data_IF_119852000191
#
_entry.id   IF_119852000191
#
_cell.length_a   1.000
_cell.length_b   1.000
_cell.length_c   1.000
_cell.angle_alpha   90.00
_cell.angle_beta   90.00
_cell.angle_gamma   90.00
#
_symmetry.space_group_name_H-M   'P 1'
#
loop_
_entity.id
_entity.type
_entity.pdbx_description
1 polymer ?
#
# COMPACT_ATOMS: atom_id res chain seq x y z
N UNK A 1 -13.61 -16.50 7.17
CA UNK A 1 -12.42 -15.97 6.34
C UNK A 1 -11.84 -16.12 4.86
N UNK A 2 -10.96 -15.36 4.62
CA UNK A 2 -10.93 -14.93 3.49
C UNK A 2 -11.14 -16.61 2.32
N UNK A 3 -10.13 -17.38 2.77
CA UNK A 3 -10.80 -18.79 2.37
C UNK A 3 -11.43 -19.54 2.71
N UNK A 4 -12.54 -19.24 3.24
CA UNK A 4 -13.71 -19.57 3.42
C UNK A 4 -14.60 -19.39 2.12
N UNK A 5 -14.45 -18.13 1.50
CA UNK A 5 -14.89 -17.35 0.71
C UNK A 5 -14.14 -18.01 -0.57
N UNK A 6 -13.21 -17.67 -0.85
CA UNK A 6 -12.33 -17.73 -2.09
C UNK A 6 -11.78 -19.17 -2.24
N UNK A 7 -11.78 -20.55 -1.36
CA UNK A 7 -11.32 -21.52 -1.54
C UNK A 7 -9.83 -21.88 -1.30
N UNK A 8 -9.06 -20.47 -0.77
CA UNK A 8 -7.70 -20.74 -1.03
C UNK A 8 -7.26 -19.26 0.17
N UNK A 9 -6.42 -19.24 1.02
CA UNK A 9 -5.72 -18.26 1.21
C UNK A 9 -5.32 -16.80 0.18
N UNK A 10 -5.30 -15.55 0.95
CA UNK A 10 -4.88 -14.50 -0.37
C UNK A 10 -3.30 -14.32 -0.38
N UNK A 11 -2.90 -14.30 -1.08
CA UNK A 11 -1.38 -13.73 -1.36
C UNK A 11 -0.51 -12.69 -0.45
N UNK A 12 -1.66 -11.72 -0.07
CA UNK A 12 -1.33 -10.75 0.21
C UNK A 12 -2.52 -10.18 1.31
N UNK A 13 -1.73 -9.24 2.02
CA UNK A 13 -2.76 -8.44 3.49
C UNK A 13 -2.68 -7.12 3.27
N UNK A 14 -3.48 -6.42 2.94
CA UNK A 14 -3.47 -4.94 3.30
C UNK A 14 -3.76 -4.62 5.13
N UNK A 15 -2.36 -3.93 5.37
CA UNK A 15 -2.61 -3.26 6.50
C UNK A 15 -1.72 -2.02 7.02
N UNK A 16 -2.23 -1.45 7.58
CA UNK A 16 -1.73 0.36 8.11
C UNK A 16 -1.13 0.51 8.85
N UNK A 17 0.08 1.43 8.68
CA UNK A 17 1.32 2.01 8.76
C UNK A 17 0.83 3.58 9.03
N UNK A 18 0.42 3.73 10.13
CA UNK A 18 0.32 5.78 10.32
C UNK A 18 1.36 6.27 10.92
N UNK A 19 1.38 5.62 12.26
CA UNK A 19 2.58 5.91 13.13
C UNK A 19 2.97 5.11 14.03
N UNK A 20 4.06 5.17 14.77
CA UNK A 20 4.46 4.32 16.13
C UNK A 20 3.79 4.60 16.91
N UNK A 21 3.30 5.71 17.50
CA UNK A 21 2.30 6.64 18.04
C UNK A 21 0.76 6.04 18.22
N UNK A 22 0.00 5.59 16.61
CA UNK A 22 -0.90 5.25 16.26
C UNK A 22 -1.56 3.47 17.04
N UNK A 23 -2.94 3.70 17.06
CA UNK A 23 -3.19 2.38 17.87
C UNK A 23 -4.94 2.49 17.19
N UNK A 24 -5.00 1.05 17.25
CA UNK A 24 -6.33 0.80 16.14
C UNK A 24 -6.62 -0.54 16.33
N UNK A 25 -7.81 -1.11 15.50
CA UNK A 25 -7.99 -2.28 14.87
C UNK A 25 -7.63 -2.75 13.63
N UNK A 26 -7.85 -1.16 12.50
CA UNK A 26 -7.15 -0.84 11.23
C UNK A 26 -5.98 -0.98 10.95
N UNK A 27 -4.79 -0.51 12.36
CA UNK A 27 -3.07 -0.61 12.02
C UNK A 27 -2.65 -2.25 12.11
N UNK A 28 -1.54 -2.38 11.59
CA UNK A 28 -1.19 -3.39 11.98
C UNK A 28 -1.04 -3.96 13.39
N UNK A 29 -1.54 -5.36 13.59
CA UNK A 29 -1.11 -5.70 15.05
C UNK A 29 -0.08 -6.36 15.22
N UNK A 30 1.21 -6.50 14.93
CA UNK A 30 2.53 -7.67 14.85
C UNK A 30 2.57 -8.67 15.45
N UNK A 31 1.75 -8.64 16.80
CA UNK A 31 2.00 -9.18 18.42
C UNK A 31 0.92 -10.24 18.02
N UNK A 32 -0.41 -9.83 17.22
CA UNK A 32 -1.57 -10.97 16.83
C UNK A 32 -1.58 -11.32 15.64
N UNK A 33 -0.75 -10.66 14.99
CA UNK A 33 -0.76 -11.21 12.98
C UNK A 33 0.05 -11.55 12.45
N UNK A 34 1.33 -11.50 13.12
CA UNK A 34 2.58 -12.16 12.53
C UNK A 34 2.59 -13.42 12.21
N UNK A 35 2.13 -14.51 13.18
CA UNK A 35 2.06 -15.73 13.71
C UNK A 35 1.19 -16.22 12.62
N UNK A 36 -0.23 -15.70 12.36
CA UNK A 36 -0.95 -16.42 11.97
C UNK A 36 -1.36 -16.10 10.05
N UNK A 37 -0.34 -14.84 9.72
CA UNK A 37 0.04 -14.66 8.37
C UNK A 37 1.09 -15.67 8.00
N UNK A 38 2.32 -15.59 8.57
CA UNK A 38 3.20 -16.47 8.24
C UNK A 38 2.98 -17.21 7.86
N UNK A 39 2.50 -18.31 8.66
CA UNK A 39 1.65 -19.81 8.97
C UNK A 39 1.21 -20.03 7.53
N UNK A 40 0.43 -19.07 7.19
CA UNK A 40 -0.17 -19.13 5.47
C UNK A 40 0.49 -18.54 4.40
N UNK A 41 1.51 -18.17 4.64
CA UNK A 41 2.39 -17.26 3.45
C UNK A 41 1.68 -16.05 3.21
N UNK A 42 1.23 -15.72 3.98
CA UNK A 42 0.49 -14.45 3.92
C UNK A 42 1.42 -13.22 4.05
N UNK A 43 1.72 -12.50 2.70
CA UNK A 43 2.55 -11.25 2.93
C UNK A 43 2.31 -10.62 2.99
N UNK A 44 2.32 -9.28 4.07
CA UNK A 44 1.67 -7.83 4.49
C UNK A 44 2.38 -6.79 3.60
N UNK A 45 1.14 -6.19 2.73
CA UNK A 45 1.18 -5.06 1.81
C UNK A 45 1.01 -3.54 2.87
N UNK A 46 1.84 -3.01 2.78
CA UNK A 46 1.70 -2.10 3.53
C UNK A 46 1.13 -0.60 3.15
N UNK A 47 0.19 0.33 3.89
CA UNK A 47 -1.06 1.04 3.62
C UNK A 47 -0.03 2.34 4.53
N UNK A 48 0.14 3.25 4.10
CA UNK A 48 -0.11 4.90 4.79
C UNK A 48 -1.04 5.41 4.95
N UNK A 49 -1.72 5.94 5.73
CA UNK A 49 -3.43 6.00 6.39
C UNK A 49 -2.98 7.69 7.15
N UNK A 50 -3.07 8.35 5.61
CA UNK A 50 -3.03 9.87 5.69
C UNK A 50 -4.12 10.44 4.82
N UNK A 51 -5.53 9.49 4.62
CA UNK A 51 -6.37 10.01 3.64
C UNK A 51 -6.75 11.37 3.84
N UNK A 52 -7.00 11.86 5.33
CA UNK A 52 -7.26 13.58 5.22
C UNK A 52 -6.14 14.68 5.45
N UNK A 53 -5.08 14.63 4.77
CA UNK A 53 -4.09 15.09 4.78
C UNK A 53 -3.19 15.61 3.75
N UNK A 54 -3.80 14.46 2.51
CA UNK A 54 -3.05 14.20 1.11
C UNK A 54 -3.07 15.24 0.10
N UNK A 55 -4.12 16.28 0.45
CA UNK A 55 -4.00 17.37 0.04
C UNK A 55 -2.73 18.78 0.80
N UNK A 56 -2.29 18.08 1.76
CA UNK A 56 -1.42 18.92 2.42
C UNK A 56 0.12 19.59 1.15
N UNK A 57 0.40 20.30 2.32
CA UNK A 57 1.62 20.71 1.87
C UNK A 57 3.00 19.80 1.30
N UNK A 58 4.22 20.07 0.67
CA UNK A 58 4.67 18.93 0.77
C UNK A 58 5.89 18.80 2.02
N UNK A 59 5.77 19.93 3.02
CA UNK A 59 6.31 19.47 4.77
C UNK A 59 5.34 18.79 5.14
N UNK A 60 4.05 18.82 5.03
CA UNK A 60 3.26 17.98 5.69
C UNK A 60 3.19 15.97 5.33
N UNK A 61 3.45 16.21 3.88
CA UNK A 61 4.23 14.98 3.14
C UNK A 61 4.87 14.15 3.75
N UNK A 62 6.03 15.14 3.76
CA UNK A 62 7.65 14.29 4.62
C UNK A 62 7.37 14.09 5.96
N UNK A 63 6.74 14.88 6.90
CA UNK A 63 6.32 14.44 7.68
C UNK A 63 5.72 13.34 8.17
N UNK A 64 4.84 13.23 7.44
CA UNK A 64 3.74 11.84 7.24
C UNK A 64 4.43 10.17 6.92
N UNK A 65 5.51 11.00 5.83
CA UNK A 65 6.36 9.64 5.19
C UNK A 65 7.40 9.32 6.46
N UNK A 66 7.80 10.05 7.20
CA UNK A 66 8.76 9.83 7.99
C UNK A 66 8.23 8.98 9.27
N UNK A 67 6.78 9.16 9.45
CA UNK A 67 5.98 8.58 10.51
C UNK A 67 5.44 7.42 9.90
N UNK A 68 5.03 6.91 8.94
CA UNK A 68 4.88 5.85 8.09
C UNK A 68 5.95 4.86 7.91
N UNK A 69 7.31 5.11 7.51
CA UNK A 69 8.95 4.77 7.64
C UNK A 69 8.89 4.07 8.79
N UNK A 70 9.03 4.82 9.90
CA UNK A 70 9.19 4.88 11.15
C UNK A 70 8.75 3.51 12.01
N UNK A 71 7.28 3.80 11.70
CA UNK A 71 6.11 3.07 11.75
C UNK A 71 6.64 1.32 11.56
N UNK A 72 6.73 1.31 10.37
CA UNK A 72 7.18 -0.10 9.44
C UNK A 72 8.30 -0.50 9.84
N UNK A 73 9.09 0.04 9.74
CA UNK A 73 10.78 -0.36 10.48
C UNK A 73 11.08 -0.31 11.82
N UNK A 74 10.23 0.23 12.79
CA UNK A 74 9.75 -0.38 14.42
C UNK A 74 9.20 -1.60 14.36
N UNK A 75 8.35 -1.44 13.42
CA UNK A 75 7.53 -3.17 13.84
C UNK A 75 7.86 -4.43 12.60
N UNK A 76 8.94 -3.97 11.76
CA UNK A 76 9.46 -5.46 11.52
C UNK A 76 11.24 -5.46 11.91
N UNK A 77 11.76 -4.06 12.02
CA UNK A 77 13.54 -4.04 12.31
C UNK A 77 14.02 -4.11 11.00
N UNK A 78 14.90 -3.05 11.21
CA UNK A 78 15.77 -2.98 9.59
C UNK A 78 16.60 -4.24 9.22
N UNK A 79 16.82 -5.25 10.73
CA UNK A 79 17.60 -6.31 9.87
C UNK A 79 17.36 -7.60 9.23
N UNK A 80 15.12 -7.44 9.92
CA UNK A 80 14.64 -8.26 9.45
C UNK A 80 14.56 -7.96 8.04
N UNK A 81 13.84 -6.60 7.66
CA UNK A 81 13.76 -6.01 6.67
C UNK A 81 14.86 -6.43 5.43
N UNK A 82 15.74 -6.10 5.56
CA UNK A 82 17.12 -6.61 5.03
C UNK A 82 17.29 -8.62 4.81
N UNK A 83 16.80 -9.28 5.74
CA UNK A 83 17.05 -10.35 5.52
C UNK A 83 15.47 -10.89 4.36
N UNK A 84 14.90 -10.07 3.82
CA UNK A 84 13.90 -10.54 2.96
C UNK A 84 13.99 -9.54 1.78
N UNK A 85 14.88 -8.70 1.41
CA UNK A 85 14.88 -8.04 0.32
C UNK A 85 15.43 -6.80 1.07
N UNK A 86 15.81 -5.63 -0.34
CA UNK A 86 16.38 -4.02 -0.18
C UNK A 86 15.20 -3.01 -0.23
N UNK A 87 14.19 -3.51 -1.07
CA UNK A 87 13.04 -3.44 -1.43
C UNK A 87 11.40 -3.40 -0.82
N UNK A 88 10.59 -2.37 -0.52
CA UNK A 88 9.57 -2.59 -0.05
C UNK A 88 8.72 -1.44 -0.43
N UNK A 89 7.53 -2.36 -0.88
CA UNK A 89 6.02 -1.13 -1.21
C UNK A 89 5.71 -0.54 0.16
N UNK A 90 5.16 0.78 -0.04
CA UNK A 90 4.25 1.47 0.58
C UNK A 90 3.38 2.07 -0.08
N UNK A 91 1.86 1.88 0.05
CA UNK A 91 0.59 2.75 -0.66
C UNK A 91 0.02 3.79 -0.03
N UNK A 92 0.30 5.04 -0.49
CA UNK A 92 -0.77 5.84 0.28
C UNK A 92 -1.77 5.72 -0.03
N UNK A 93 -2.74 5.91 0.66
CA UNK A 93 -4.19 5.67 0.79
C UNK A 93 -5.03 7.21 0.67
N UNK A 94 -5.85 7.10 -0.68
CA UNK A 94 -6.04 8.29 -1.33
C UNK A 94 -7.70 7.98 -1.32
N UNK A 95 -8.43 8.12 -0.73
CA UNK A 95 -10.16 7.91 -0.77
C UNK A 95 -10.43 8.87 -1.67
N UNK A 96 -10.06 10.01 -2.34
CA UNK A 96 -10.75 11.13 -3.43
C UNK A 96 -11.38 12.04 -2.69
N UNK A 97 -11.30 12.37 -1.29
CA UNK A 97 -11.99 13.37 -1.01
C UNK A 97 -11.01 14.10 1.13
N UNK A 98 -10.21 15.00 0.73
CA UNK A 98 -9.99 15.58 -0.67
C UNK A 98 -8.88 14.83 -1.56
N UNK A 99 -9.15 15.03 -2.95
CA UNK A 99 -7.72 14.71 -4.00
C UNK A 99 -6.68 14.85 -3.42
N UNK A 100 -5.45 14.14 -3.50
CA UNK A 100 -3.89 14.39 -3.17
C UNK A 100 -3.51 15.96 -4.02
N UNK A 101 -2.91 16.16 -3.31
CA UNK A 101 -1.80 16.96 -3.93
C UNK A 101 -0.66 16.62 -4.29
N UNK A 102 -0.06 17.60 -5.38
CA UNK A 102 1.09 17.27 -6.22
C UNK A 102 1.65 17.46 -5.20
N UNK A 103 2.01 18.77 -4.21
CA UNK A 103 3.32 18.98 -3.30
C UNK A 103 3.48 17.77 -2.49
N UNK A 104 2.04 17.60 -1.83
CA UNK A 104 2.38 16.51 -0.86
C UNK A 104 3.07 15.54 -1.24
N UNK A 105 2.40 14.56 -2.37
CA UNK A 105 2.97 13.48 -2.86
C UNK A 105 4.45 13.40 -3.21
N UNK A 106 5.02 14.77 -3.82
CA UNK A 106 6.47 15.03 -3.97
C UNK A 106 7.46 14.99 -3.05
N UNK A 107 6.50 15.78 -1.55
CA UNK A 107 7.21 15.49 -0.45
C UNK A 107 6.91 14.51 0.52
N UNK A 108 5.59 13.70 0.31
CA UNK A 108 5.70 12.19 1.09
C UNK A 108 6.45 10.82 0.35
N UNK A 109 6.74 10.70 -0.85
CA UNK A 109 7.33 10.20 -1.64
C UNK A 109 9.16 10.03 -2.26
N UNK A 110 9.65 11.48 -1.96
CA UNK A 110 10.77 11.63 -2.18
C UNK A 110 11.63 11.38 -0.66
N UNK A 111 10.72 11.61 0.13
CA UNK A 111 11.07 11.57 2.28
C UNK A 111 11.06 10.01 2.35
N UNK A 112 9.94 9.17 2.13
CA UNK A 112 9.74 7.96 2.07
C UNK A 112 10.87 6.92 1.46
N UNK A 113 11.18 7.39 0.28
CA UNK A 113 12.79 6.98 -0.09
C UNK A 113 13.65 7.21 0.85
N UNK A 114 14.39 8.48 0.82
CA UNK A 114 15.22 8.96 1.43
C UNK A 114 15.05 8.57 2.56
N UNK A 115 14.45 8.81 3.57
CA UNK A 115 14.55 8.70 5.23
C UNK A 115 14.92 7.22 5.31
N UNK A 116 13.73 5.91 4.77
CA UNK A 116 13.88 4.59 5.21
C UNK A 116 15.17 4.06 4.47
N UNK A 117 15.71 4.71 3.51
CA UNK A 117 17.27 4.04 3.13
C UNK A 117 18.27 4.81 4.38
N UNK A 118 18.21 6.31 4.78
CA UNK A 118 19.12 6.86 6.05
C UNK A 118 19.12 6.22 7.24
N UNK A 119 17.65 6.21 7.66
CA UNK A 119 17.11 5.33 9.02
C UNK A 119 17.65 4.07 9.15
N UNK A 120 18.10 3.32 7.96
CA UNK A 120 18.49 1.59 7.70
C UNK A 120 19.70 1.81 7.05
N UNK A 121 20.66 2.44 7.30
CA UNK A 121 22.19 2.68 6.45
C UNK A 121 22.58 1.99 5.18
N UNK A 122 21.22 2.36 4.50
CA UNK A 122 21.04 2.55 2.82
C UNK A 122 20.69 0.93 2.94
N UNK A 123 19.86 0.07 3.77
CA UNK A 123 20.25 -1.58 3.88
C UNK A 123 17.92 -1.64 3.50
N UNK A 124 17.11 -0.62 3.23
CA UNK A 124 16.37 -0.69 3.14
C UNK A 124 15.83 0.17 2.93
N UNK A 125 14.68 0.10 1.62
CA UNK A 125 14.11 0.89 0.05
C UNK A 125 12.70 0.94 0.74
N UNK A 126 12.20 1.84 1.11
CA UNK A 126 10.37 2.12 0.86
C UNK A 126 10.42 2.38 0.01
N UNK A 127 9.50 1.86 -1.19
CA UNK A 127 8.74 2.69 -2.35
C UNK A 127 7.35 2.66 -2.75
N UNK A 128 7.28 4.18 -2.83
CA UNK A 128 5.84 5.05 -2.77
C UNK A 128 4.83 4.16 -4.17
N UNK A 129 4.02 4.17 -3.49
CA UNK A 129 3.16 3.53 -4.31
C UNK A 129 1.73 4.29 -3.62
N UNK A 130 0.76 4.22 -4.41
CA UNK A 130 -0.27 5.08 -3.97
C UNK A 130 -1.47 4.19 -4.57
N UNK A 131 -2.49 4.19 -3.65
CA UNK A 131 -3.52 3.31 -3.49
C UNK A 131 -4.94 4.69 -3.59
N UNK A 132 -5.46 4.68 -4.92
CA UNK A 132 -6.77 5.73 -5.01
C UNK A 132 -7.54 5.63 -6.17
N UNK A 133 -8.78 5.96 -5.87
CA UNK A 133 -10.04 5.88 -6.75
C UNK A 133 -10.06 6.47 -8.00
N UNK A 134 -10.44 5.53 -9.00
CA UNK A 134 -10.27 5.32 -10.48
C UNK A 134 -10.58 6.68 -11.02
N UNK A 135 -11.54 6.98 -10.60
CA UNK A 135 -12.24 8.48 -11.22
C UNK A 135 -11.62 9.25 -11.03
N UNK A 136 -11.22 9.77 -10.04
CA UNK A 136 -9.94 10.32 -9.29
C UNK A 136 -8.81 11.37 -10.25
N UNK A 137 -9.34 12.12 -10.97
CA UNK A 137 -8.24 12.25 -11.98
C UNK A 137 -7.43 13.75 -11.56
N UNK A 138 -7.75 14.44 -10.34
CA UNK A 138 -6.85 15.39 -9.87
C UNK A 138 -5.82 14.60 -9.13
N UNK A 139 -5.79 13.71 -8.08
CA UNK A 139 -5.39 12.36 -7.58
C UNK A 139 -4.38 11.94 -8.42
N UNK A 140 -4.54 11.47 -9.83
CA UNK A 140 -3.78 10.69 -10.93
C UNK A 140 -3.15 11.85 -11.54
N UNK A 141 -3.46 12.99 -11.65
CA UNK A 141 -2.52 14.20 -12.44
C UNK A 141 -1.65 15.00 -11.40
N UNK A 142 -1.95 14.90 -10.03
CA UNK A 142 -0.71 14.99 -9.07
C UNK A 142 0.25 13.95 -9.00
N UNK A 143 -0.36 12.66 -8.91
CA UNK A 143 0.87 11.59 -9.00
C UNK A 143 2.03 11.76 -10.26
N UNK A 144 0.93 12.33 -11.29
CA UNK A 144 1.97 12.14 -12.77
C UNK A 144 2.98 13.44 -12.38
N UNK A 145 2.84 14.72 -12.12
CA UNK A 145 3.02 16.04 -11.97
C UNK A 145 3.93 15.89 -10.73
N UNK A 146 4.28 15.08 -10.15
CA UNK A 146 5.26 15.23 -8.76
C UNK A 146 6.31 14.13 -9.70
N UNK A 147 6.02 12.90 -9.87
CA UNK A 147 7.02 11.92 -10.56
C UNK A 147 7.77 12.73 -11.92
N UNK A 148 6.86 13.88 -12.70
CA UNK A 148 7.59 14.94 -13.75
C UNK A 148 8.68 15.66 -13.11
N UNK A 149 8.45 16.02 -11.35
CA UNK A 149 9.37 16.71 -10.45
C UNK A 149 10.29 15.95 -10.00
N UNK A 150 10.35 14.49 -10.15
CA UNK A 150 11.80 13.89 -9.44
C UNK A 150 10.73 12.84 -8.44
N UNK A 151 10.08 12.82 -8.17
CA UNK A 151 8.92 11.64 -7.23
C UNK A 151 9.04 10.55 -8.16
N UNK A 152 8.58 9.56 -7.12
CA UNK A 152 8.90 7.51 -8.09
C UNK A 152 7.65 7.31 -7.09
N UNK A 153 6.84 6.54 -8.52
CA UNK A 153 5.51 5.91 -8.00
C UNK A 153 6.08 4.57 -8.25
N UNK A 154 6.14 3.34 -7.26
CA UNK A 154 6.19 1.80 -7.80
C UNK A 154 5.20 1.22 -8.49
N UNK A 155 3.91 1.80 -7.95
CA UNK A 155 2.55 1.45 -8.10
C UNK A 155 1.61 1.82 -8.16
N UNK A 156 0.38 1.36 -8.58
CA UNK A 156 -0.81 1.96 -8.49
C UNK A 156 -1.72 0.69 -8.16
N UNK A 157 -2.65 1.06 -7.15
CA UNK A 157 -3.47 0.26 -6.48
C UNK A 157 -5.08 1.10 -6.27
N UNK A 158 -5.80 0.48 -8.01
CA UNK A 158 -7.04 1.18 -8.23
C UNK A 158 -8.16 1.03 -7.32
N UNK A 159 -8.87 1.98 -6.93
CA UNK A 159 -10.12 1.56 -6.07
C UNK A 159 -11.03 1.70 -7.17
N UNK A 160 -12.03 0.77 -7.26
CA UNK A 160 -13.03 0.76 -8.55
C UNK A 160 -13.70 -0.42 -8.19
N UNK A 161 -14.98 -0.41 -7.01
CA UNK A 161 -16.37 -1.15 -7.00
C UNK A 161 -17.23 -1.43 -7.51
N UNK A 162 -16.98 -2.60 -8.36
CA UNK A 162 -18.38 -3.07 -8.94
C UNK A 162 -19.38 -4.18 -8.57
N UNK A 163 -18.80 -4.44 -7.11
CA UNK A 163 -19.58 -5.01 -6.52
C UNK A 163 -19.32 -4.35 -5.01
N UNK A 164 -20.07 -5.14 -4.33
CA UNK A 164 -20.41 -4.91 -2.70
C UNK A 164 -20.08 -6.10 -1.98
N UNK A 165 -19.86 -6.18 -0.74
CA UNK A 165 -19.66 -7.19 0.02
C UNK A 165 -18.92 -9.22 -0.72
N UNK A 166 -19.10 -10.42 0.01
CA UNK A 166 -18.55 -11.20 -0.49
C UNK A 166 -18.75 -12.25 -1.67
N UNK A 167 -18.35 -11.41 -2.83
CA UNK A 167 -18.47 -11.46 -4.24
C UNK A 167 -17.20 -12.40 -5.03
N UNK A 168 -17.42 -13.58 -5.81
CA UNK A 168 -16.73 -14.14 -6.20
C UNK A 168 -15.75 -12.69 -7.33
N UNK A 169 -14.44 -13.40 -7.66
CA UNK A 169 -13.45 -12.86 -8.52
C UNK A 169 -14.36 -12.30 -9.36
N UNK A 170 -13.94 -10.86 -10.01
CA UNK A 170 -14.10 -10.16 -11.25
C UNK A 170 -12.92 -10.63 -12.44
N UNK A 171 -13.49 -10.37 -13.62
CA UNK A 171 -12.28 -10.92 -15.02
C UNK A 171 -11.64 -9.31 -14.59
N UNK A 172 -9.85 -9.76 -14.63
CA UNK A 172 -9.29 -8.37 -14.77
C UNK A 172 -9.40 -7.65 -15.66
N UNK A 173 -9.80 -6.43 -16.17
CA UNK A 173 -10.11 -5.92 -17.10
C UNK A 173 -9.45 -4.15 -17.06
N UNK A 174 -8.85 -4.20 -17.96
CA UNK A 174 -8.23 -2.81 -17.77
C UNK A 174 -8.67 -1.13 -18.39
N UNK A 175 -9.50 -1.37 -18.93
CA UNK A 175 -10.83 -0.64 -19.75
C UNK A 175 -11.42 -0.09 -18.19
N UNK A 176 -11.62 -1.14 -17.49
CA UNK A 176 -12.36 -0.70 -16.17
C UNK A 176 -11.28 0.12 -14.85
N UNK A 177 -10.30 -0.62 -14.89
CA UNK A 177 -9.32 -0.03 -13.50
C UNK A 177 -8.70 0.63 -14.08
N UNK A 178 -8.29 1.37 -15.41
CA UNK A 178 -7.11 2.09 -15.89
C UNK A 178 -8.03 3.15 -15.65
N UNK A 179 -7.17 4.43 -14.71
CA UNK A 179 -7.77 5.70 -14.96
C UNK A 179 -7.52 6.26 -15.86
N UNK A 180 -8.39 7.73 -16.34
CA UNK A 180 -7.97 8.40 -17.42
C UNK A 180 -6.78 9.20 -17.96
N UNK A 181 -5.96 9.40 -16.69
CA UNK A 181 -4.91 9.78 -16.65
C UNK A 181 -3.61 8.61 -16.96
N UNK A 182 -3.11 8.84 -17.95
CA UNK A 182 -1.61 8.05 -17.67
C UNK A 182 -0.81 8.22 -16.87
N UNK A 183 -0.98 6.93 -15.88
CA UNK A 183 0.18 6.57 -14.69
C UNK A 183 1.46 6.58 -14.74
N UNK A 184 2.46 7.23 -14.39
CA UNK A 184 3.73 7.09 -14.27
C UNK A 184 4.26 5.37 -14.01
N UNK A 185 3.85 4.71 -13.26
CA UNK A 185 3.97 3.14 -13.02
C UNK A 185 3.06 2.38 -13.20
N UNK A 186 3.14 1.62 -12.97
CA UNK A 186 2.15 0.49 -13.14
C UNK A 186 1.28 -0.07 -12.56
N UNK A 187 -0.36 -0.02 -12.85
CA UNK A 187 -1.37 -0.30 -12.37
C UNK A 187 -1.18 -1.91 -11.56
N UNK A 188 -0.60 -2.10 -10.21
CA UNK A 188 -0.51 -3.51 -9.50
C UNK A 188 -1.37 -4.43 -9.05
N UNK A 189 -2.38 -3.67 -8.44
CA UNK A 189 -3.96 -4.30 -7.65
C UNK A 189 -4.84 -3.29 -7.87
N UNK A 190 -5.99 -3.97 -7.80
CA UNK A 190 -7.96 -3.63 -7.94
C UNK A 190 -8.77 -4.17 -6.93
N UNK A 191 -8.85 -2.61 -6.30
CA UNK A 191 -9.87 -3.10 -4.99
C UNK A 191 -11.36 -3.39 -5.76
N UNK A 192 -11.99 -4.50 -6.60
CA UNK A 192 -12.94 -4.49 -6.58
C UNK A 192 -14.19 -4.60 -5.96
N UNK A 193 -14.23 -5.38 -4.54
CA UNK A 193 -15.65 -5.27 -4.09
C UNK A 193 -14.80 -4.54 -2.85
N UNK A 194 -16.01 -4.38 -1.66
CA UNK A 194 -15.12 -3.59 -0.53
C UNK A 194 -16.41 -4.35 0.67
N UNK A 195 -16.28 -4.41 1.89
CA UNK A 195 -17.32 -4.65 1.93
C UNK A 195 -17.74 -6.58 2.70
N UNK A 196 -16.55 -7.21 2.29
CA UNK A 196 -17.11 -8.65 2.59
C UNK A 196 -16.90 -8.54 4.34
N UNK A 197 -18.07 -9.39 4.33
CA UNK A 197 -18.56 -9.77 5.92
C UNK A 197 -19.29 -8.31 6.82
N UNK A 198 -18.92 -6.77 6.31
CA UNK A 198 -19.36 -5.62 6.72
C UNK A 198 -18.50 -5.58 8.02
N UNK A 199 -18.52 -4.20 8.59
CA UNK A 199 -18.01 -3.75 9.74
C UNK A 199 -16.40 -4.31 10.02
N UNK A 200 -15.77 -4.76 11.00
CA UNK A 200 -14.65 -5.40 11.02
C UNK A 200 -14.15 -6.52 9.90
N UNK A 201 -14.78 -5.93 8.21
CA UNK A 201 -14.73 -7.04 7.55
C UNK A 201 -13.50 -7.08 6.34
N UNK A 202 -13.31 -7.79 5.01
CA UNK A 202 -12.52 -7.36 4.32
C UNK A 202 -12.82 -6.77 3.15
N UNK A 203 -11.59 -6.11 2.51
CA UNK A 203 -12.05 -5.42 1.05
C UNK A 203 -11.27 -6.61 0.20
N UNK A 204 -11.79 -6.69 -0.93
CA UNK A 204 -11.13 -7.77 -2.20
C UNK A 204 -10.74 -7.46 -3.06
N UNK A 205 -9.71 -7.70 -3.50
CA UNK A 205 -8.58 -7.08 -4.55
C UNK A 205 -8.41 -8.31 -5.69
N UNK A 206 -7.97 -7.99 -6.30
CA UNK A 206 -6.98 -8.69 -7.32
C UNK A 206 -5.51 -7.93 -8.39
N UNK A 207 -4.73 -9.20 -8.49
CA UNK A 207 -3.61 -8.80 -8.91
C UNK A 207 -3.98 -8.76 -10.45
N UNK A 208 -2.92 -7.42 -10.91
CA UNK A 208 -2.54 -7.33 -12.11
C UNK A 208 -2.08 -8.32 -13.08
N UNK A 209 -2.72 -9.39 -13.30
CA UNK A 209 -2.51 -10.37 -14.34
C UNK A 209 -1.22 -10.27 -15.28
N UNK A 210 -0.61 -8.83 -16.23
CA UNK A 210 0.38 -8.76 -16.72
C UNK A 210 1.37 -7.82 -16.22
N UNK A 211 1.49 -8.33 -14.65
CA UNK A 211 2.26 -7.64 -14.10
C UNK A 211 3.48 -8.65 -13.79
N UNK A 212 5.03 -8.73 -13.72
CA UNK A 212 5.71 -9.32 -13.32
C UNK A 212 5.36 -9.76 -11.48
N UNK A 213 4.80 -11.21 -10.95
CA UNK A 213 4.02 -11.39 -10.03
C UNK A 213 5.06 -10.79 -8.54
N UNK A 214 6.57 -11.56 -9.24
CA UNK A 214 6.78 -12.06 -7.88
C UNK A 214 7.84 -10.84 -7.94
N UNK A 215 8.64 -10.23 -8.93
CA UNK A 215 9.66 -8.76 -9.09
C UNK A 215 8.65 -7.48 -8.99
N UNK A 216 7.57 -7.47 -8.98
CA UNK A 216 6.45 -6.07 -9.27
C UNK A 216 5.88 -5.96 -8.02
N UNK A 217 5.49 -6.94 -7.16
CA UNK A 217 4.66 -7.37 -6.20
C UNK A 217 5.22 -8.01 -4.77
N UNK A 218 5.23 -9.54 -5.19
CA UNK A 218 4.76 -10.89 -3.84
C UNK A 218 6.32 -10.30 -3.13
N UNK A 219 7.83 -10.02 -3.91
CA UNK A 219 8.70 -10.00 -3.47
C UNK A 219 9.49 -8.95 -3.02
N UNK A 220 8.48 -7.77 -3.11
CA UNK A 220 8.37 -6.32 -2.26
C UNK A 220 7.59 -6.01 -1.15
N UNK A 221 6.51 -7.38 -0.83
CA UNK A 221 6.32 -7.83 0.34
C UNK A 221 6.63 -7.69 1.83
N UNK A 222 6.46 -8.04 2.41
CA UNK A 222 6.71 -8.14 3.60
C UNK A 222 6.06 -9.77 4.40
N UNK A 223 6.91 -10.85 4.50
CA UNK A 223 6.34 -11.89 5.04
C UNK A 223 6.57 -11.62 6.42
N UNK A 224 5.78 -11.37 7.22
CA UNK A 224 5.63 -11.28 9.02
C UNK A 224 6.94 -12.49 9.42
N UNK A 225 7.39 -11.93 10.65
CA UNK A 225 8.48 -13.11 11.33
C UNK A 225 7.82 -14.16 11.97
N UNK A 226 8.30 -15.09 12.34
CA UNK A 226 7.44 -15.83 13.69
C UNK A 226 7.58 -14.79 14.43
N UNK A 227 6.26 -15.67 15.87
CA UNK A 227 6.02 -14.69 16.38
C UNK A 227 7.45 -14.28 17.69
N UNK A 228 7.85 -13.11 17.95
CA UNK A 228 8.97 -12.81 18.96
C UNK A 228 9.99 -12.04 17.64
N UNK A 229 9.43 -10.51 17.58
CA UNK A 229 11.35 -9.79 17.90
C UNK A 229 10.50 -8.43 18.99
#
# INVERSE_FOLDING_TARGET
MAEEVFGEPPLLWGRYFTSTASSGTVEYRHLRENQPLRDRGIRVLPIARQTKRVDGSQAEGSEDAQQNADDLIATFTADYLASQGDSFLMFLDVEGAPPLSMAYYLGWATTLLSHSRVSTDGRVSLLPCVYGVQSDNQTWNSVKSACDRGATCAGAWIARWRVHGCNPQLDFDMSIVSPAVQLPCKILLWQYSDDCHGGDGFDCDQINPSIDLDADLVSRCILPPPSIM
#
